data_IF_543648192210
#
_entry.id   IF_543648192210
#
_cell.length_a   1.000
_cell.length_b   1.000
_cell.length_c   1.000
_cell.angle_alpha   90.00
_cell.angle_beta   90.00
_cell.angle_gamma   90.00
#
_symmetry.space_group_name_H-M   'P 1'
#
loop_
_entity.id
_entity.type
_entity.pdbx_description
1 polymer ?
#
# COMPACT_ATOMS: atom_id res chain seq x y z
N UNK A 1 16.30 11.91 0.93
CA UNK A 1 15.42 13.41 0.44
C UNK A 1 14.77 14.33 1.89
N UNK A 2 15.11 15.41 1.62
CA UNK A 2 15.00 16.34 2.95
C UNK A 2 13.58 16.64 2.60
N UNK A 3 12.72 16.71 3.67
CA UNK A 3 11.31 16.92 3.64
C UNK A 3 11.63 18.80 3.86
N UNK A 4 10.94 19.12 2.70
CA UNK A 4 11.15 20.45 2.68
C UNK A 4 9.28 21.11 2.84
N UNK A 5 9.36 21.98 3.81
CA UNK A 5 7.89 22.68 4.08
C UNK A 5 7.94 23.66 2.73
N UNK A 6 6.77 23.34 1.45
CA UNK A 6 6.87 24.30 0.78
C UNK A 6 5.71 25.55 0.98
N UNK A 7 5.50 26.74 1.04
CA UNK A 7 4.56 27.56 1.33
C UNK A 7 4.90 28.65 0.24
N UNK A 8 3.78 29.63 0.25
CA UNK A 8 4.29 30.57 -0.57
C UNK A 8 5.65 31.49 -0.18
N UNK A 9 5.97 31.24 0.96
CA UNK A 9 7.49 32.49 0.92
C UNK A 9 8.79 31.20 0.46
N UNK A 10 8.48 30.43 1.06
CA UNK A 10 9.59 29.49 0.70
C UNK A 10 9.59 28.29 -0.73
N UNK A 11 8.68 28.52 -1.68
CA UNK A 11 8.20 27.80 -2.76
C UNK A 11 9.14 28.55 -4.05
N UNK A 12 9.70 29.99 -3.99
CA UNK A 12 10.92 30.03 -4.83
C UNK A 12 12.07 29.43 -4.97
N UNK A 13 12.95 29.72 -3.46
CA UNK A 13 13.86 28.66 -2.81
C UNK A 13 13.97 27.21 -3.37
N UNK A 14 12.49 26.75 -3.27
CA UNK A 14 12.48 25.26 -3.07
C UNK A 14 12.75 24.93 -4.59
N UNK A 15 11.78 25.66 -6.02
CA UNK A 15 12.18 25.37 -6.93
C UNK A 15 13.82 25.58 -7.12
N UNK A 16 14.12 26.84 -7.15
CA UNK A 16 15.71 26.84 -7.16
C UNK A 16 16.39 25.62 -7.38
N UNK A 17 16.36 24.89 -5.46
CA UNK A 17 16.81 23.72 -5.28
C UNK A 17 16.91 22.70 -6.86
N UNK A 18 15.05 22.61 -6.62
CA UNK A 18 15.07 21.62 -7.47
C UNK A 18 15.54 21.05 -9.02
N UNK A 19 15.85 22.22 -9.69
CA UNK A 19 16.49 22.90 -10.78
C UNK A 19 17.84 22.93 -10.50
N UNK A 20 18.75 23.08 -9.51
CA UNK A 20 20.01 22.53 -9.18
C UNK A 20 20.34 21.19 -9.02
N UNK A 21 19.53 20.46 -8.48
CA UNK A 21 19.87 19.04 -8.64
C UNK A 21 19.20 18.14 -9.85
N UNK A 22 18.00 19.01 -10.88
CA UNK A 22 17.84 18.36 -12.04
C UNK A 22 19.06 18.43 -13.12
N UNK A 23 19.84 19.44 -12.79
CA UNK A 23 20.92 19.75 -13.71
C UNK A 23 21.73 18.89 -13.46
N UNK A 24 22.32 18.99 -11.66
CA UNK A 24 23.60 17.84 -11.52
C UNK A 24 23.16 16.41 -11.92
N UNK A 25 21.39 15.59 -11.84
CA UNK A 25 21.34 14.51 -12.13
C UNK A 25 20.55 14.24 -13.01
N UNK A 26 20.13 15.12 -13.87
CA UNK A 26 19.24 14.61 -15.34
C UNK A 26 18.59 14.43 -14.93
N UNK A 27 17.50 13.91 -13.96
CA UNK A 27 16.09 13.62 -13.54
C UNK A 27 16.00 13.34 -11.90
N UNK A 28 14.86 14.02 -11.23
CA UNK A 28 14.80 13.91 -9.84
C UNK A 28 13.34 13.52 -9.89
N UNK A 29 13.20 12.47 -8.98
CA UNK A 29 11.82 11.95 -8.31
C UNK A 29 11.41 12.95 -7.43
N UNK A 30 10.04 13.82 -7.93
CA UNK A 30 9.33 14.53 -7.03
C UNK A 30 8.60 13.91 -6.25
N UNK A 31 7.73 14.38 -4.58
CA UNK A 31 6.76 13.73 -4.69
C UNK A 31 6.13 14.90 -3.65
N UNK A 32 4.99 15.58 -3.73
CA UNK A 32 3.82 16.43 -2.94
C UNK A 32 2.85 16.07 -2.24
N UNK A 33 2.83 16.51 -0.93
CA UNK A 33 1.24 15.79 -0.26
C UNK A 33 1.17 17.05 0.63
N UNK A 34 -0.34 17.55 0.65
CA UNK A 34 -0.53 18.63 1.82
C UNK A 34 -0.14 18.25 3.15
N UNK A 35 0.96 19.03 3.97
CA UNK A 35 0.84 19.35 5.18
C UNK A 35 0.18 18.93 6.35
N UNK A 36 -0.94 18.79 5.73
CA UNK A 36 -2.36 18.03 6.79
C UNK A 36 -2.79 17.12 6.53
N UNK A 37 -1.98 15.77 5.77
CA UNK A 37 -2.87 14.98 5.64
C UNK A 37 -3.61 14.61 7.14
N UNK A 38 -4.81 13.63 6.77
CA UNK A 38 -5.78 13.72 8.10
C UNK A 38 -5.07 11.89 8.81
N UNK A 39 -5.82 11.90 10.01
CA UNK A 39 -5.26 10.56 10.28
C UNK A 39 -5.44 9.27 9.09
N UNK A 40 -4.52 8.78 8.80
CA UNK A 40 -3.99 7.36 8.43
C UNK A 40 -4.03 6.16 8.92
N UNK A 41 -4.84 5.52 9.37
CA UNK A 41 -4.21 4.70 10.39
C UNK A 41 -4.47 3.28 9.30
N UNK A 42 -3.65 2.51 9.52
CA UNK A 42 -2.57 1.11 8.36
C UNK A 42 -3.87 0.39 7.63
N UNK A 43 -4.92 -0.02 8.32
CA UNK A 43 -6.10 -0.73 7.14
C UNK A 43 -6.63 0.03 6.51
N UNK A 44 -6.53 1.76 6.62
CA UNK A 44 -7.09 2.68 5.36
C UNK A 44 -5.48 3.04 4.59
N UNK A 45 -4.49 3.05 4.94
CA UNK A 45 -3.26 3.05 3.95
C UNK A 45 -3.26 1.37 3.33
N UNK A 46 -3.41 0.37 3.82
CA UNK A 46 -3.42 -0.97 2.82
C UNK A 46 -4.51 -0.78 1.47
N UNK A 47 -5.81 -0.38 2.19
CA UNK A 47 -7.07 0.00 1.12
C UNK A 47 -6.24 1.13 0.12
N UNK A 48 -5.74 1.92 -0.05
CA UNK A 48 -5.20 3.07 -0.65
C UNK A 48 -3.62 2.34 -1.90
N UNK A 49 -3.28 1.13 -1.11
CA UNK A 49 -2.03 0.78 -1.53
C UNK A 49 -2.78 -0.36 -2.95
N UNK A 50 -3.79 -1.18 -1.99
CA UNK A 50 -4.09 -2.36 -2.77
C UNK A 50 -4.95 -1.01 -4.32
N UNK A 51 -5.57 -0.15 -3.91
CA UNK A 51 -6.30 0.59 -5.43
C UNK A 51 -4.89 0.48 -6.31
N UNK A 52 -3.80 1.12 -5.75
CA UNK A 52 -2.47 1.84 -6.73
C UNK A 52 -2.16 0.44 -7.11
N UNK A 53 -1.69 -0.73 -6.31
CA UNK A 53 -1.44 -1.85 -6.87
C UNK A 53 -2.00 -2.51 -8.07
N UNK A 54 -3.51 -2.61 -7.70
CA UNK A 54 -4.42 -2.79 -8.70
C UNK A 54 -4.25 -2.42 -10.35
N UNK A 55 -3.94 -1.17 -10.26
CA UNK A 55 -4.17 -0.11 -11.65
C UNK A 55 -2.72 -0.57 -12.20
N UNK A 56 -1.82 -0.89 -11.16
CA UNK A 56 -0.14 -1.19 -11.99
C UNK A 56 -0.14 -2.81 -12.73
N UNK A 57 -0.75 -3.85 -11.58
CA UNK A 57 -1.32 -4.92 -12.11
C UNK A 57 -2.31 -5.12 -13.73
N UNK A 58 -3.37 -4.25 -13.63
CA UNK A 58 -4.31 -4.36 -14.95
C UNK A 58 -3.34 -3.85 -16.25
N UNK A 59 -2.62 -2.73 -15.87
CA UNK A 59 -2.00 -1.92 -16.89
C UNK A 59 -0.62 -3.13 -17.46
N UNK A 60 -0.72 -3.81 -16.33
CA UNK A 60 0.54 -5.09 -16.92
C UNK A 60 0.10 -6.32 -17.18
N UNK A 61 -1.70 -6.06 -17.34
CA UNK A 61 -2.23 -7.49 -18.45
C UNK A 61 -2.54 -8.31 -17.28
N UNK A 62 -2.52 -8.27 -16.03
CA UNK A 62 -3.28 -9.17 -14.96
C UNK A 62 -4.78 -8.71 -14.99
N UNK A 63 -5.24 -10.08 -14.80
CA UNK A 63 -7.13 -9.88 -15.28
C UNK A 63 -7.12 -11.12 -13.91
N UNK A 64 -8.86 -11.14 -14.02
CA UNK A 64 -9.36 -11.92 -13.31
C UNK A 64 -10.18 -12.70 -14.30
N UNK A 65 -10.54 -14.35 -14.43
CA UNK A 65 -11.87 -14.69 -14.61
C UNK A 65 -12.95 -14.17 -14.48
N UNK A 66 -13.82 -14.15 -15.39
CA UNK A 66 -15.15 -14.21 -14.83
C UNK A 66 -15.79 -15.34 -14.70
N UNK A 67 -15.56 -16.33 -15.33
CA UNK A 67 -16.20 -17.72 -14.98
C UNK A 67 -14.99 -18.64 -15.42
N UNK A 68 -15.09 -19.92 -14.61
CA UNK A 68 -14.25 -21.18 -14.58
C UNK A 68 -15.20 -22.75 -14.76
N UNK A 69 -15.37 -23.65 -15.92
CA UNK A 69 -15.93 -24.32 -15.99
C UNK A 69 -15.47 -25.57 -15.41
N UNK A 70 -16.38 -26.57 -15.09
CA UNK A 70 -15.45 -27.37 -14.12
C UNK A 70 -14.21 -28.14 -14.91
N UNK A 71 -13.81 -28.25 -16.08
CA UNK A 71 -12.44 -28.70 -16.90
C UNK A 71 -11.20 -27.09 -16.55
N UNK A 72 -11.79 -25.79 -16.09
CA UNK A 72 -10.76 -25.33 -16.01
C UNK A 72 -10.70 -24.38 -16.90
N UNK A 73 -11.75 -24.30 -18.04
CA UNK A 73 -11.71 -22.93 -18.63
C UNK A 73 -12.14 -21.77 -18.46
N UNK A 74 -11.42 -20.49 -18.74
CA UNK A 74 -11.81 -19.56 -18.15
C UNK A 74 -12.52 -18.65 -19.42
N UNK A 75 -14.25 -18.45 -19.35
CA UNK A 75 -14.99 -17.75 -20.05
C UNK A 75 -14.88 -16.55 -19.35
N UNK A 76 -14.36 -15.48 -20.50
CA UNK A 76 -14.35 -13.91 -20.24
C UNK A 76 -13.43 -13.81 -19.23
N UNK A 77 -12.54 -12.44 -19.16
CA UNK A 77 -11.85 -11.75 -18.10
C UNK A 77 -12.26 -10.38 -18.01
N UNK A 78 -11.78 -9.97 -16.67
CA UNK A 78 -12.28 -8.31 -16.41
C UNK A 78 -10.94 -7.95 -16.00
N UNK A 79 -10.70 -6.74 -16.09
CA UNK A 79 -9.24 -5.71 -15.08
C UNK A 79 -9.24 -6.28 -13.71
N UNK A 80 -7.96 -6.70 -13.66
CA UNK A 80 -7.80 -6.97 -11.77
C UNK A 80 -8.16 -5.44 -11.01
N UNK A 81 -8.77 -5.98 -9.79
CA UNK A 81 -9.60 -4.68 -9.18
C UNK A 81 -8.57 -4.31 -8.05
N UNK A 82 -9.05 -3.71 -7.27
CA UNK A 82 -8.21 -2.94 -5.93
C UNK A 82 -8.84 -4.37 -4.64
N UNK A 83 -10.49 -4.44 -5.11
CA UNK A 83 -10.59 -5.90 -4.19
C UNK A 83 -9.88 -7.60 -4.57
N UNK A 84 -9.36 -7.80 -5.45
CA UNK A 84 -8.54 -8.79 -5.91
C UNK A 84 -7.48 -8.55 -5.27
N UNK A 85 -6.70 -7.30 -5.43
CA UNK A 85 -5.43 -7.07 -4.69
C UNK A 85 -5.63 -7.01 -3.06
N UNK A 86 -6.41 -6.61 -2.72
CA UNK A 86 -6.69 -6.56 -1.39
C UNK A 86 -6.82 -8.26 -0.50
N UNK A 87 -7.50 -8.94 -1.78
CA UNK A 87 -7.42 -10.80 -1.27
C UNK A 87 -6.11 -11.43 -1.12
N UNK A 88 -5.20 -11.02 -2.62
CA UNK A 88 -3.97 -11.68 -2.91
C UNK A 88 -3.09 -11.46 -1.81
N UNK A 89 -2.89 -10.05 -1.61
CA UNK A 89 -2.24 -9.43 -0.45
C UNK A 89 -2.34 -9.57 0.83
N UNK A 90 -3.80 -9.94 1.21
CA UNK A 90 -3.90 -10.00 2.54
C UNK A 90 -3.02 -11.34 2.64
N UNK A 91 -3.89 -12.38 2.13
CA UNK A 91 -3.28 -13.96 2.46
C UNK A 91 -1.49 -14.13 1.68
N UNK A 92 -1.31 -13.14 1.09
CA UNK A 92 0.25 -13.38 1.08
C UNK A 92 1.19 -12.48 1.89
N UNK A 93 0.97 -11.60 2.27
CA UNK A 93 1.60 -11.00 3.06
C UNK A 93 1.40 -10.76 4.93
N UNK A 94 -0.15 -11.49 4.77
CA UNK A 94 -0.19 -10.88 6.60
C UNK A 94 -0.73 -12.74 6.68
N UNK A 95 -1.52 -13.29 5.58
CA UNK A 95 -1.00 -14.72 6.14
C UNK A 95 -2.54 -15.37 7.18
N UNK A 96 -2.20 -16.09 8.06
CA UNK A 96 -2.80 -16.92 8.97
C UNK A 96 -1.64 -17.09 10.43
N UNK A 97 -2.58 -16.83 11.27
CA UNK A 97 -1.92 -17.09 12.75
C UNK A 97 -1.68 -19.22 12.63
N UNK A 98 -0.75 -19.39 14.42
CA UNK A 98 -0.60 -20.32 14.37
C UNK A 98 -1.59 -21.48 14.50
N UNK A 99 -2.95 -21.39 14.66
CA UNK A 99 -3.98 -22.06 14.62
C UNK A 99 -4.83 -21.94 13.03
N UNK A 100 -3.77 -21.63 12.10
CA UNK A 100 -5.02 -21.38 10.70
C UNK A 100 -5.67 -20.85 10.40
N UNK A 101 -6.38 -19.73 11.80
CA UNK A 101 -7.21 -18.80 11.38
C UNK A 101 -6.45 -17.65 10.39
N UNK A 102 -7.28 -17.34 9.16
CA UNK A 102 -6.90 -16.26 8.38
C UNK A 102 -6.75 -14.87 9.32
N UNK A 103 -5.67 -13.92 9.07
CA UNK A 103 -5.85 -12.34 9.85
C UNK A 103 -6.62 -11.63 8.87
N UNK A 104 -7.05 -10.86 9.23
CA UNK A 104 -8.30 -9.46 8.93
C UNK A 104 -7.54 -7.86 9.48
N UNK A 105 -7.81 -7.34 8.36
CA UNK A 105 -7.75 -5.92 8.12
C UNK A 105 -9.17 -5.59 9.05
N UNK A 106 -10.14 -6.17 9.28
CA UNK A 106 -11.51 -5.84 10.02
C UNK A 106 -11.49 -5.00 11.40
N UNK A 107 -11.79 -4.40 12.44
CA UNK A 107 -11.87 -3.81 13.32
C UNK A 107 -12.58 -4.73 14.28
N UNK A 108 -13.35 -5.80 13.70
CA UNK A 108 -13.91 -7.43 14.58
C UNK A 108 -14.76 -8.19 13.34
N UNK A 109 -14.51 -9.59 14.28
CA UNK A 109 -15.18 -10.50 13.76
C UNK A 109 -16.50 -10.96 13.89
N UNK A 110 -16.93 -11.18 13.07
CA UNK A 110 -18.61 -12.10 12.87
C UNK A 110 -18.43 -13.62 13.61
N UNK A 111 -19.35 -13.22 14.74
CA UNK A 111 -19.52 -14.50 15.44
C UNK A 111 -19.65 -16.08 14.71
N UNK A 112 -20.11 -15.84 13.76
CA UNK A 112 -19.73 -16.73 12.76
C UNK A 112 -18.76 -17.37 12.03
N UNK A 113 -17.31 -16.95 12.16
CA UNK A 113 -16.14 -16.36 11.48
C UNK A 113 -15.18 -16.54 12.75
N UNK A 114 -15.31 -16.82 13.98
CA UNK A 114 -14.61 -16.31 14.78
C UNK A 114 -13.26 -17.61 15.08
N UNK A 115 -14.05 -18.85 14.62
CA UNK A 115 -12.92 -19.88 14.39
C UNK A 115 -12.23 -19.99 13.24
N UNK A 116 -12.63 -19.21 12.17
CA UNK A 116 -12.12 -19.13 10.90
C UNK A 116 -10.80 -17.92 10.91
N UNK A 117 -11.02 -17.18 11.35
CA UNK A 117 -10.33 -15.91 11.39
C UNK A 117 -10.32 -14.81 12.67
N UNK A 118 -9.04 -14.10 12.80
CA UNK A 118 -8.39 -13.62 13.96
C UNK A 118 -8.17 -12.07 12.93
N UNK A 119 -8.53 -10.86 13.80
CA UNK A 119 -8.46 -9.46 13.69
C UNK A 119 -6.60 -9.66 13.95
N UNK A 120 -6.26 -8.85 12.89
CA UNK A 120 -4.97 -8.80 12.88
C UNK A 120 -4.42 -7.59 14.10
N UNK A 121 -3.29 -7.77 14.52
CA UNK A 121 -2.40 -6.96 15.86
C UNK A 121 -2.04 -6.16 15.25
N UNK A 122 -1.76 -4.75 15.69
CA UNK A 122 -0.92 -3.54 15.07
C UNK A 122 0.21 -4.12 14.63
N UNK A 123 1.01 -4.81 15.46
CA UNK A 123 2.67 -5.55 14.65
C UNK A 123 2.17 -6.04 13.39
N UNK A 124 1.17 -7.76 13.26
CA UNK A 124 0.80 -8.19 11.99
C UNK A 124 0.58 -7.05 10.96
N UNK A 125 -0.41 -6.25 11.38
CA UNK A 125 -0.83 -4.89 10.08
C UNK A 125 0.63 -4.13 9.89
N UNK A 126 1.39 -4.15 10.45
CA UNK A 126 2.72 -2.99 10.55
C UNK A 126 3.66 -3.95 9.93
N UNK A 127 3.77 -5.09 10.01
CA UNK A 127 4.69 -6.14 9.04
C UNK A 127 4.06 -6.24 7.92
N UNK A 128 2.60 -6.74 7.66
CA UNK A 128 2.14 -6.97 6.28
C UNK A 128 2.43 -5.76 5.44
N UNK A 129 2.04 -4.48 6.07
CA UNK A 129 2.69 -3.15 5.22
C UNK A 129 3.91 -3.08 4.68
N UNK A 130 5.06 -3.30 5.81
CA UNK A 130 6.76 -3.62 5.24
C UNK A 130 6.83 -4.70 3.73
N UNK A 131 6.28 -6.07 4.33
CA UNK A 131 6.67 -6.90 3.05
C UNK A 131 5.62 -6.26 2.10
N UNK A 132 4.37 -5.41 1.42
CA UNK A 132 3.88 -4.85 0.53
C UNK A 132 4.66 -3.69 -0.03
N UNK A 133 5.44 -3.02 0.88
CA UNK A 133 6.03 -1.76 0.38
C UNK A 133 7.83 -2.44 -0.05
N UNK A 134 8.10 -3.31 0.23
CA UNK A 134 9.25 -3.93 -0.05
C UNK A 134 8.94 -4.52 -1.59
N UNK A 135 8.10 -5.59 -1.21
CA UNK A 135 7.62 -5.90 -2.72
C UNK A 135 6.94 -4.71 -3.84
N UNK A 136 6.50 -3.99 -3.66
CA UNK A 136 6.28 -2.70 -4.52
C UNK A 136 7.44 -2.08 -4.46
N UNK A 137 8.01 -1.51 -3.75
CA UNK A 137 10.13 -1.46 -4.11
C UNK A 137 10.31 -1.99 -4.88
N UNK A 138 10.23 -3.26 -5.22
CA UNK A 138 10.90 -4.28 -5.76
C UNK A 138 10.75 -3.98 -7.23
N UNK A 139 9.32 -3.24 -7.48
CA UNK A 139 8.28 -3.66 -9.01
C UNK A 139 8.49 -2.29 -9.22
N UNK A 140 8.99 -1.07 -8.99
CA UNK A 140 8.76 0.07 -9.05
C UNK A 140 7.53 0.57 -8.73
N UNK A 141 6.87 -0.12 -8.20
CA UNK A 141 5.45 0.85 -7.66
C UNK A 141 5.58 1.85 -6.83
N UNK A 142 4.98 3.22 -6.98
CA UNK A 142 5.20 4.38 -6.57
C UNK A 142 3.76 4.20 -5.47
N UNK A 143 4.15 3.98 -4.36
CA UNK A 143 2.64 3.32 -3.03
C UNK A 143 3.08 5.33 -1.79
N UNK A 144 1.83 5.54 -1.70
CA UNK A 144 1.43 6.97 -1.28
C UNK A 144 1.56 6.52 0.26
N UNK A 145 2.40 7.00 0.80
CA UNK A 145 3.02 7.33 2.22
C UNK A 145 2.92 8.63 2.79
N UNK A 146 2.01 8.63 3.96
CA UNK A 146 1.40 9.82 4.35
C UNK A 146 2.64 10.19 5.65
N UNK A 147 3.16 11.61 5.72
CA UNK A 147 3.91 11.30 6.65
C UNK A 147 3.46 11.42 8.19
N UNK A 148 2.61 12.08 8.13
CA UNK A 148 1.81 11.78 9.79
C UNK A 148 0.81 10.47 9.89
N UNK A 149 1.00 9.37 9.21
CA UNK A 149 0.20 8.36 9.37
C UNK A 149 1.17 7.74 9.95
N UNK A 150 -0.54 6.38 10.87
CA UNK A 150 0.24 5.51 12.05
C UNK A 150 1.58 4.86 11.42
N UNK A 151 1.50 4.14 10.19
CA UNK A 151 2.84 3.22 9.78
C UNK A 151 4.14 3.82 9.86
N UNK A 152 4.13 5.22 8.97
CA UNK A 152 5.48 5.79 8.92
C UNK A 152 6.00 6.58 10.18
N UNK A 153 4.87 6.63 11.37
CA UNK A 153 5.41 6.80 12.96
C UNK A 153 6.01 5.47 13.25
N UNK A 154 5.40 4.04 13.37
CA UNK A 154 6.28 3.39 13.95
C UNK A 154 7.45 2.92 13.09
N UNK A 155 8.03 2.84 11.19
CA UNK A 155 8.97 3.01 11.02
C UNK A 155 9.80 4.09 11.63
N UNK A 156 9.25 5.17 12.12
CA UNK A 156 10.74 6.11 12.89
C UNK A 156 11.12 5.63 13.61
N UNK A 157 10.30 4.89 14.84
CA UNK A 157 10.42 4.63 15.94
C UNK A 157 11.56 3.17 15.99
N UNK A 158 11.52 2.52 15.07
CA UNK A 158 12.02 1.46 14.64
C UNK A 158 13.89 1.68 14.38
N UNK A 159 13.62 2.99 13.93
CA UNK A 159 14.98 3.55 13.40
C UNK A 159 15.93 4.50 14.58
N UNK A 160 15.12 5.11 15.42
CA UNK A 160 15.61 5.54 16.43
C UNK A 160 16.21 4.40 17.78
#
# INVERSE_FOLDING_TARGET
MKDVPVNNHTIHDYFEELVKEVDEHGTVMCSSQPATVGKWGMAKLWRMWMLTTAEFMARNGVTMPLMVNAEGVVYGTRPFSSDDAHELFTRQHLGADELNRRLSWAKSIKKENKDKERVATKGERFDALRKHEEWASNKGVVLFKPRTGEYFKLINKQEE
#
